data_IF_138149267361
#
_entry.id   IF_138149267361
#
_cell.length_a   1.000
_cell.length_b   1.000
_cell.length_c   1.000
_cell.angle_alpha   90.00
_cell.angle_beta   90.00
_cell.angle_gamma   90.00
#
_symmetry.space_group_name_H-M   'P 1'
#
loop_
_entity.id
_entity.type
_entity.pdbx_description
1 polymer ?
#
# COMPACT_ATOMS: atom_id res chain seq x y z
N UNK A 1 -24.68 -1.44 -4.48
CA UNK A 1 -25.20 -0.27 -3.51
C UNK A 1 -24.13 0.28 -2.67
N UNK A 2 -23.74 -1.43 -2.04
CA UNK A 2 -22.36 -1.08 -0.89
C UNK A 2 -21.36 -0.78 -1.37
N UNK A 3 -21.26 -1.19 -2.28
CA UNK A 3 -19.74 -0.75 -3.51
C UNK A 3 -19.42 0.50 -3.71
N UNK A 4 -20.66 1.21 -3.76
CA UNK A 4 -20.38 2.75 -3.90
C UNK A 4 -19.82 3.36 -2.88
N UNK A 5 -19.57 3.18 -1.68
CA UNK A 5 -19.22 3.19 -0.36
C UNK A 5 -18.11 2.72 0.03
N UNK A 6 -18.62 1.34 0.10
CA UNK A 6 -17.71 0.26 0.98
C UNK A 6 -16.38 0.14 0.11
N UNK A 7 -16.79 -0.07 -1.02
CA UNK A 7 -15.55 -0.34 -1.90
C UNK A 7 -14.66 0.54 -1.94
N UNK A 8 -14.73 1.91 -2.16
CA UNK A 8 -14.01 3.27 -2.22
C UNK A 8 -12.98 2.87 -0.24
N UNK A 9 -14.03 2.65 0.68
CA UNK A 9 -13.91 2.38 1.92
C UNK A 9 -12.81 1.50 2.28
N UNK A 10 -12.93 0.46 1.64
CA UNK A 10 -11.65 -0.60 2.01
C UNK A 10 -10.23 -0.09 1.34
N UNK A 11 -10.72 0.01 0.47
CA UNK A 11 -9.00 0.71 -0.13
C UNK A 11 -8.73 1.84 0.51
N UNK A 12 -9.32 2.79 0.62
CA UNK A 12 -8.78 3.94 1.87
C UNK A 12 -8.08 3.09 3.03
N UNK A 13 -8.87 2.30 3.73
CA UNK A 13 -8.73 1.86 4.47
C UNK A 13 -7.42 0.86 4.18
N UNK A 14 -6.94 0.16 3.50
CA UNK A 14 -5.94 -0.59 2.64
C UNK A 14 -4.56 0.53 2.38
N UNK A 15 -4.93 1.43 2.13
CA UNK A 15 -3.60 2.41 1.79
C UNK A 15 -3.02 3.20 3.31
N UNK A 16 -4.41 3.55 4.52
CA UNK A 16 -3.78 3.64 5.59
C UNK A 16 -2.92 2.81 6.17
N UNK A 17 -3.84 1.53 5.80
CA UNK A 17 -2.70 0.80 6.67
C UNK A 17 -1.44 0.17 6.12
N UNK A 18 -1.48 0.26 4.92
CA UNK A 18 0.16 0.27 4.12
C UNK A 18 1.13 1.58 4.69
N UNK A 19 0.70 2.72 4.82
CA UNK A 19 1.22 3.42 5.54
C UNK A 19 1.91 3.48 6.72
N UNK A 20 0.67 2.75 7.33
CA UNK A 20 1.26 3.01 8.83
C UNK A 20 1.97 2.18 9.34
N UNK A 21 2.23 0.69 8.24
CA UNK A 21 3.24 -0.39 8.10
C UNK A 21 4.64 0.48 7.60
N UNK A 22 4.41 0.95 6.91
CA UNK A 22 5.64 1.80 6.46
C UNK A 22 6.65 2.40 7.37
N UNK A 23 6.01 2.89 8.19
CA UNK A 23 6.40 3.80 9.37
C UNK A 23 6.75 3.15 10.44
N UNK A 24 6.33 1.50 10.51
CA UNK A 24 6.40 0.71 11.51
C UNK A 24 7.67 0.51 11.76
N UNK A 25 8.66 0.36 10.57
CA UNK A 25 10.33 0.27 11.64
C UNK A 25 10.57 1.00 11.98
N UNK A 26 10.40 2.90 11.61
CA UNK A 26 11.29 4.01 12.28
C UNK A 26 10.52 3.90 13.75
N UNK A 27 9.89 3.38 14.48
CA UNK A 27 9.23 3.05 15.87
C UNK A 27 9.84 1.88 16.24
N UNK A 28 10.38 0.70 15.32
CA UNK A 28 10.66 -0.46 15.78
C UNK A 28 12.25 -0.50 16.03
N UNK A 29 12.89 0.26 14.98
CA UNK A 29 14.51 -0.01 14.90
C UNK A 29 14.62 1.26 15.68
N UNK A 30 15.83 1.17 16.53
CA UNK A 30 16.67 2.10 17.26
C UNK A 30 17.17 2.86 16.02
N UNK A 31 17.75 2.72 15.28
CA UNK A 31 18.09 3.78 14.47
C UNK A 31 17.90 4.14 13.22
N UNK A 32 16.76 5.07 12.71
CA UNK A 32 16.63 5.83 11.72
C UNK A 32 17.26 5.62 10.29
N UNK A 33 18.62 5.80 10.26
CA UNK A 33 20.04 5.30 8.97
C UNK A 33 19.63 3.69 8.53
N UNK A 34 19.44 2.93 9.41
CA UNK A 34 19.18 1.93 9.43
C UNK A 34 17.90 1.59 8.38
N UNK A 35 16.70 2.24 9.05
CA UNK A 35 15.58 1.81 8.05
C UNK A 35 15.82 2.01 6.92
N UNK A 36 16.45 3.52 6.51
CA UNK A 36 16.46 3.80 5.13
C UNK A 36 17.33 2.60 4.47
N UNK A 37 18.36 2.44 5.44
CA UNK A 37 19.05 1.24 4.06
C UNK A 37 18.18 0.16 3.89
N UNK A 38 17.33 -0.49 4.95
CA UNK A 38 16.36 -1.75 4.51
C UNK A 38 15.23 -1.47 3.59
N UNK A 39 14.96 0.21 3.57
CA UNK A 39 13.92 0.51 2.37
C UNK A 39 14.82 0.65 0.57
N UNK A 40 16.01 1.00 0.98
CA UNK A 40 16.56 1.28 -0.56
C UNK A 40 17.35 0.00 -1.16
N UNK A 41 17.61 -1.27 0.02
CA UNK A 41 18.15 -2.20 -0.57
C UNK A 41 17.63 -3.21 -1.40
N UNK A 42 16.27 -2.83 -2.02
CA UNK A 42 15.65 -3.62 -2.73
C UNK A 42 15.86 -3.34 -3.95
N UNK A 43 15.38 -3.52 -5.17
CA UNK A 43 15.04 -3.02 -6.45
C UNK A 43 14.51 -1.70 -6.67
N UNK A 44 13.71 -0.93 -6.18
CA UNK A 44 12.88 -0.39 -5.73
C UNK A 44 12.38 0.28 -4.39
N UNK A 45 12.52 0.89 -3.47
CA UNK A 45 12.12 1.68 -2.36
C UNK A 45 10.45 1.43 -2.51
N UNK A 46 10.19 1.01 -1.04
CA UNK A 46 8.53 0.87 -1.10
C UNK A 46 8.26 2.37 -0.50
N UNK A 47 9.28 3.17 -0.48
CA UNK A 47 8.89 4.78 -0.19
C UNK A 47 8.51 5.65 -1.24
N UNK A 48 8.52 4.74 -2.57
CA UNK A 48 8.14 5.48 -3.87
C UNK A 48 6.52 5.16 -4.31
N UNK A 49 6.14 4.05 -3.39
CA UNK A 49 4.30 3.54 -3.34
C UNK A 49 3.60 4.45 -2.61
N UNK A 50 4.70 4.92 -1.10
CA UNK A 50 3.71 5.76 -0.23
C UNK A 50 3.56 7.10 -1.26
N UNK A 51 3.82 7.50 -2.26
CA UNK A 51 3.33 8.49 -3.47
C UNK A 51 2.10 7.71 -3.74
N UNK A 52 2.11 6.59 -3.90
CA UNK A 52 1.14 5.99 -4.73
C UNK A 52 -0.07 5.88 -3.87
N UNK A 53 -0.35 5.29 -2.69
CA UNK A 53 -0.94 5.31 -1.53
C UNK A 53 -1.51 6.25 -1.24
N UNK A 54 -0.97 7.61 -1.32
CA UNK A 54 -1.47 9.20 -0.50
C UNK A 54 -2.53 9.49 -2.04
N UNK A 55 -1.43 8.65 -3.14
CA UNK A 55 -2.84 9.26 -4.16
C UNK A 55 -3.80 8.58 -4.22
N UNK A 56 -4.05 7.01 -3.89
CA UNK A 56 -4.85 6.35 -4.07
C UNK A 56 -6.04 6.92 -3.24
N UNK A 57 -5.71 7.19 -1.79
CA UNK A 57 -7.06 7.58 -0.73
C UNK A 57 -7.31 8.98 -1.27
N UNK A 58 -6.78 10.18 -2.31
CA UNK A 58 -7.28 11.18 -2.06
C UNK A 58 -8.00 10.96 -3.76
N UNK A 59 -7.69 9.89 -4.41
CA UNK A 59 -8.74 9.85 -5.70
C UNK A 59 -9.75 8.70 -4.60
N UNK A 60 -9.79 7.86 -4.34
CA UNK A 60 -10.69 6.88 -3.62
C UNK A 60 -12.04 7.98 -2.73
N UNK A 61 -11.25 8.74 -2.13
CA UNK A 61 -12.54 9.95 -1.05
C UNK A 61 -12.60 10.49 -2.46
N UNK A 62 -11.83 11.07 -3.40
CA UNK A 62 -12.96 12.14 -4.16
C UNK A 62 -14.07 11.27 -5.25
N UNK A 63 -13.95 10.26 -5.36
CA UNK A 63 -14.67 9.23 -6.21
C UNK A 63 -15.56 8.85 -5.20
N UNK A 64 -15.81 8.41 -3.72
CA UNK A 64 -16.96 8.22 -2.89
C UNK A 64 -17.82 9.53 -2.46
N UNK A 65 -17.04 10.92 -2.74
CA UNK A 65 -17.91 12.05 -1.65
C UNK A 65 -18.27 12.68 -3.73
N UNK A 66 -18.13 12.02 -4.74
CA UNK A 66 -18.92 12.34 -6.05
C UNK A 66 -18.02 13.59 -6.49
N UNK A 67 -16.68 13.83 -5.92
CA UNK A 67 -15.81 15.30 -6.26
C UNK A 67 -15.50 15.23 -7.73
N UNK A 68 -15.07 13.84 -8.19
CA UNK A 68 -14.74 13.57 -9.46
C UNK A 68 -15.37 12.48 -9.99
N UNK A 69 -15.45 12.22 -11.09
CA UNK A 69 -16.09 11.00 -11.84
C UNK A 69 -15.57 9.69 -11.26
N UNK A 70 -16.68 9.15 -10.60
CA UNK A 70 -16.61 7.20 -10.17
C UNK A 70 -15.64 6.88 -10.57
N UNK A 71 -16.14 6.88 -11.86
CA UNK A 71 -15.50 5.48 -12.92
C UNK A 71 -14.20 5.92 -13.09
N UNK A 72 -13.77 7.12 -13.09
CA UNK A 72 -12.25 7.41 -13.41
C UNK A 72 -11.09 6.97 -12.32
N UNK A 73 -12.42 7.48 -11.07
CA UNK A 73 -11.58 7.26 -9.65
C UNK A 73 -11.59 5.97 -9.16
N UNK A 74 -12.00 4.74 -9.79
CA UNK A 74 -12.39 3.26 -9.41
C UNK A 74 -11.05 2.85 -10.22
N UNK A 75 -11.29 3.44 -11.44
CA UNK A 75 -10.03 2.92 -12.63
C UNK A 75 -8.58 3.08 -11.96
N UNK A 76 -8.78 4.27 -11.96
CA UNK A 76 -7.28 4.98 -11.17
C UNK A 76 -6.40 4.55 -9.96
N UNK A 77 -7.65 4.35 -8.73
CA UNK A 77 -7.68 3.31 -7.99
C UNK A 77 -6.78 2.01 -8.22
N UNK A 78 -7.91 1.34 -8.85
CA UNK A 78 -7.07 -0.09 -9.51
C UNK A 78 -5.87 0.23 -10.16
N UNK A 79 -5.27 1.01 -10.60
CA UNK A 79 -4.06 0.83 -11.78
C UNK A 79 -3.38 1.22 -10.36
N UNK A 80 -3.52 2.50 -9.58
CA UNK A 80 -2.74 2.30 -8.72
C UNK A 80 -2.33 1.39 -7.47
N UNK A 81 -3.54 0.68 -7.38
CA UNK A 81 -3.13 -0.46 -6.06
C UNK A 81 -2.68 -1.68 -6.57
N UNK A 82 -2.77 -1.56 -7.98
CA UNK A 82 -1.83 -2.67 -8.99
C UNK A 82 -0.37 -2.57 -8.87
N UNK A 83 -0.05 -0.96 -9.12
CA UNK A 83 1.00 -0.66 -8.87
C UNK A 83 1.82 -0.84 -7.07
N UNK A 84 1.48 -0.72 -6.00
CA UNK A 84 1.37 -0.19 -4.92
C UNK A 84 2.08 -2.18 -4.58
N UNK A 85 0.94 -3.17 -5.34
CA UNK A 85 1.15 -4.19 -4.90
C UNK A 85 2.72 -4.95 -5.60
N UNK A 86 2.48 -4.79 -7.05
CA UNK A 86 4.07 -5.13 -7.82
C UNK A 86 4.82 -4.67 -7.53
N UNK A 87 5.40 -2.78 -6.99
CA UNK A 87 6.57 -2.83 -6.49
C UNK A 87 6.72 -2.58 -4.95
N UNK A 88 5.65 -3.09 -4.46
CA UNK A 88 6.14 -3.58 -2.90
C UNK A 88 6.66 -5.44 -2.90
N UNK A 89 6.18 -6.17 -3.83
CA UNK A 89 6.54 -7.46 -3.91
C UNK A 89 8.00 -7.71 -4.79
N UNK A 90 8.02 -6.15 -5.85
CA UNK A 90 9.43 -6.20 -6.30
C UNK A 90 10.60 -6.09 -4.93
N UNK A 91 9.94 -5.18 -4.35
CA UNK A 91 11.14 -4.43 -3.48
C UNK A 91 11.31 -5.71 -1.99
N UNK A 92 9.84 -6.70 -1.80
CA UNK A 92 10.18 -7.48 -1.17
C UNK A 92 10.86 -9.08 -1.12
N UNK A 93 10.61 -9.24 -2.20
CA UNK A 93 11.72 -10.33 -2.88
C UNK A 93 13.45 -9.86 -3.47
N UNK A 94 13.63 -8.75 -3.38
CA UNK A 94 14.99 -8.48 -4.13
C UNK A 94 15.78 -7.66 -2.81
N UNK A 95 14.98 -7.46 -1.34
CA UNK A 95 15.81 -6.98 -0.35
C UNK A 95 16.59 -8.46 0.37
N UNK A 96 17.44 -7.83 0.91
CA UNK A 96 18.94 -9.15 1.36
C UNK A 96 18.16 -9.42 2.41
N UNK A 97 17.61 -10.69 2.87
CA UNK A 97 17.32 -11.12 3.92
C UNK A 97 18.43 -11.11 5.12
N UNK A 98 19.90 -11.04 4.87
CA UNK A 98 20.78 -10.65 5.97
C UNK A 98 20.42 -9.12 6.38
N UNK A 99 20.37 -8.23 5.47
CA UNK A 99 20.19 -6.78 5.91
C UNK A 99 18.67 -7.16 7.01
N UNK A 100 17.89 -7.70 6.17
CA UNK A 100 16.43 -7.87 7.38
C UNK A 100 17.00 -8.32 8.13
N UNK A 101 17.84 -9.48 8.38
CA UNK A 101 18.08 -9.87 10.02
C UNK A 101 18.75 -9.08 10.89
N UNK A 102 19.64 -8.53 10.41
CA UNK A 102 20.32 -7.30 10.92
C UNK A 102 20.14 -6.34 11.29
N UNK A 103 18.79 -5.90 11.03
CA UNK A 103 18.20 -4.14 11.82
C UNK A 103 17.76 -4.79 12.89
N UNK A 104 17.65 -5.75 13.32
CA UNK A 104 17.25 -5.77 14.73
C UNK A 104 16.67 -7.38 15.26
N UNK A 105 16.70 -7.55 16.31
CA UNK A 105 16.02 -8.73 16.84
C UNK A 105 15.24 -9.55 17.26
N UNK A 106 13.88 -8.19 16.88
CA UNK A 106 12.71 -8.47 16.95
C UNK A 106 12.43 -9.07 15.38
N UNK A 107 11.25 -10.31 15.60
CA UNK A 107 10.74 -10.95 14.43
C UNK A 107 9.52 -10.62 13.92
N UNK A 108 9.52 -9.29 14.37
CA UNK A 108 8.48 -8.41 13.50
C UNK A 108 9.27 -7.62 11.68
N UNK A 109 10.12 -7.27 12.00
CA UNK A 109 10.97 -6.68 11.06
C UNK A 109 11.42 -8.22 10.51
N UNK A 110 11.31 -9.09 10.52
CA UNK A 110 11.55 -10.24 9.37
C UNK A 110 10.15 -10.88 8.78
N UNK A 111 9.10 -10.09 9.35
CA UNK A 111 7.86 -10.50 8.40
C UNK A 111 7.22 -9.25 8.08
N UNK A 112 7.87 -8.03 8.48
CA UNK A 112 7.14 -6.91 7.85
C UNK A 112 6.79 -6.70 6.40
N UNK A 113 7.98 -7.06 5.29
CA UNK A 113 7.71 -6.69 4.27
C UNK A 113 6.61 -7.52 3.70
N UNK A 114 6.45 -8.90 4.18
CA UNK A 114 5.06 -10.16 3.99
C UNK A 114 3.73 -8.95 4.65
N UNK A 115 3.82 -8.30 5.68
CA UNK A 115 2.81 -7.47 6.33
C UNK A 115 2.54 -6.04 5.36
N UNK A 116 3.58 -5.58 5.03
CA UNK A 116 3.24 -4.37 3.83
C UNK A 116 2.57 -5.00 2.37
N UNK A 117 2.83 -6.44 2.12
CA UNK A 117 1.95 -6.67 1.07
C UNK A 117 0.79 -6.82 1.34
N UNK A 118 0.57 -7.32 2.11
CA UNK A 118 -0.59 -7.93 2.41
C UNK A 118 -1.60 -6.78 3.66
N UNK A 119 -0.94 -5.18 3.51
CA UNK A 119 -1.47 -4.44 3.93
C UNK A 119 -2.30 -3.44 2.29
N UNK A 120 -1.03 -3.69 1.53
CA UNK A 120 -1.37 -3.81 -0.22
C UNK A 120 -2.59 -4.15 -0.56
N UNK A 121 -3.24 -5.42 -0.48
CA UNK A 121 -3.90 -5.98 -1.04
C UNK A 121 -5.24 -5.43 -1.19
N UNK A 122 -5.46 -4.98 -0.13
CA UNK A 122 -7.25 -4.54 -0.06
C UNK A 122 -7.32 -3.37 -0.89
N UNK A 123 -6.58 -2.18 -1.52
CA UNK A 123 -6.19 -1.40 -2.42
C UNK A 123 -6.89 -1.28 -3.12
N UNK A 124 -6.25 -2.77 -4.29
CA UNK A 124 -6.80 -3.03 -5.48
C UNK A 124 -8.53 -3.75 -5.45
N UNK A 125 -8.34 -4.26 -4.19
CA UNK A 125 -9.99 -5.35 -4.03
C UNK A 125 -11.13 -4.16 -3.77
N UNK A 126 -10.79 -3.12 -3.34
CA UNK A 126 -11.97 -2.20 -2.70
C UNK A 126 -12.21 -1.56 -3.90
N UNK A 127 -11.15 -1.06 -4.89
CA UNK A 127 -11.19 0.01 -5.92
C UNK A 127 -12.20 -1.00 -7.10
N UNK A 128 -11.53 -2.41 -6.98
CA UNK A 128 -12.44 -3.38 -7.88
C UNK A 128 -14.09 -3.38 -7.38
N UNK A 129 -14.41 -3.58 -5.96
CA UNK A 129 -15.53 -3.73 -5.61
C UNK A 129 -16.30 -2.12 -5.79
N UNK A 130 -15.64 -1.16 -5.80
CA UNK A 130 -15.94 -0.03 -6.12
C UNK A 130 -16.54 0.21 -8.02
N UNK A 131 -15.90 -0.64 -8.80
CA UNK A 131 -16.30 -0.53 -9.83
C UNK A 131 -16.96 -1.50 -10.31
N UNK A 132 -17.34 -2.52 -9.38
CA UNK A 132 -18.46 -3.55 -9.68
C UNK A 132 -19.49 -3.01 -8.99
N UNK A 133 -19.64 -2.16 -7.96
CA UNK A 133 -20.39 -1.18 -7.56
C UNK A 133 -21.22 -0.12 -9.38
N UNK A 134 -20.41 0.51 -9.39
CA UNK A 134 -20.92 1.52 -10.84
C UNK A 134 -20.96 0.70 -11.86
N UNK A 135 -21.07 -1.16 -12.07
CA UNK A 135 -21.63 -1.56 -12.79
C UNK A 135 -20.64 -1.40 -14.35
N UNK A 136 -19.00 -1.22 -13.74
CA UNK A 136 -17.96 -1.20 -14.67
C UNK A 136 -17.31 -2.39 -14.87
N UNK A 137 -17.37 -3.83 -13.94
CA UNK A 137 -17.09 -4.72 -14.43
C UNK A 137 -17.79 -6.28 -13.94
#
# INVERSE_FOLDING_TARGET
>A
MNGLRTGPTVGIVGCVAYLLVLVAPYLIVETTSAVGVYYAAGALSPTITAVFALLAVIVLAAGREGRTDPALAAGGALVLGVFIIGLSLLWATTVPTALVLGLTESTLIEHHRWVLIAAAVPVPLGAAWFAVGLDLL
#
